data_IF_234228393564
#
_entry.id   IF_234228393564
#
_cell.length_a   1.000
_cell.length_b   1.000
_cell.length_c   1.000
_cell.angle_alpha   90.00
_cell.angle_beta   90.00
_cell.angle_gamma   90.00
#
_symmetry.space_group_name_H-M   'P 1'
#
loop_
_entity.id
_entity.type
_entity.pdbx_description
1 polymer ?
#
# COMPACT_ATOMS: atom_id res chain seq x y z
N UNK A 1 2.93 22.84 -3.67
CA UNK A 1 3.05 23.07 -2.50
C UNK A 1 1.25 22.57 -1.88
N UNK A 2 1.53 21.62 -0.51
CA UNK A 2 -0.07 20.58 -0.28
C UNK A 2 -0.16 21.97 1.10
N UNK A 3 -1.35 22.74 0.78
CA UNK A 3 -2.19 23.26 1.66
C UNK A 3 -3.10 23.01 2.43
N UNK A 4 -3.18 22.80 3.72
CA UNK A 4 -4.31 22.32 4.93
C UNK A 4 -4.43 21.10 5.56
N UNK A 5 -2.76 20.48 5.04
CA UNK A 5 -2.77 18.75 5.12
C UNK A 5 -1.53 18.54 6.07
N UNK A 6 -1.16 19.50 6.80
CA UNK A 6 0.00 19.16 7.72
C UNK A 6 -0.19 17.94 8.61
N UNK A 7 -1.85 17.84 9.11
CA UNK A 7 -2.12 16.86 10.01
C UNK A 7 -1.89 15.42 9.89
N UNK A 8 -2.25 15.55 8.71
CA UNK A 8 -2.39 14.63 7.86
C UNK A 8 -0.84 13.45 7.29
N UNK A 9 -0.19 14.85 7.06
CA UNK A 9 1.43 14.23 6.72
C UNK A 9 1.97 13.93 7.87
N UNK A 10 1.89 14.92 8.81
CA UNK A 10 2.70 14.44 10.77
C UNK A 10 1.79 12.82 10.82
N UNK A 11 0.69 12.67 10.53
CA UNK A 11 0.03 11.57 10.88
C UNK A 11 0.85 10.39 9.75
N UNK A 12 1.39 10.58 8.92
CA UNK A 12 1.75 9.41 7.77
C UNK A 12 2.87 9.21 8.18
N UNK A 13 3.91 10.72 8.70
CA UNK A 13 5.30 10.37 9.24
C UNK A 13 5.67 9.66 10.30
N UNK A 14 4.68 9.70 11.57
CA UNK A 14 4.79 9.39 12.64
C UNK A 14 5.07 7.71 12.03
N UNK A 15 4.03 7.61 11.50
CA UNK A 15 4.01 5.64 10.92
C UNK A 15 4.81 5.40 10.32
N UNK A 16 6.02 6.36 9.36
CA UNK A 16 7.00 6.02 8.66
C UNK A 16 8.21 5.81 9.69
N UNK A 17 8.09 6.49 10.84
CA UNK A 17 9.34 6.88 11.74
C UNK A 17 9.14 5.32 12.82
N UNK A 18 8.51 4.80 12.51
CA UNK A 18 8.21 3.45 13.90
C UNK A 18 9.44 2.85 12.86
N UNK A 19 9.56 1.80 14.26
CA UNK A 19 10.40 0.83 14.12
C UNK A 19 9.81 -0.82 13.59
N UNK A 20 8.49 -0.92 13.19
CA UNK A 20 7.61 -2.14 12.73
C UNK A 20 7.64 -1.73 11.21
N UNK A 21 6.87 -2.39 10.91
CA UNK A 21 6.11 -2.47 9.43
C UNK A 21 4.38 -1.61 10.26
N UNK A 22 3.94 -0.75 9.11
CA UNK A 22 3.19 -0.08 9.37
C UNK A 22 1.87 -0.38 8.52
N UNK A 23 0.79 -0.81 8.50
CA UNK A 23 -0.13 -0.45 7.62
C UNK A 23 -0.85 0.66 8.26
N UNK A 24 -1.27 1.50 7.16
CA UNK A 24 -2.55 2.46 7.56
C UNK A 24 -3.42 2.39 6.06
N UNK A 25 -4.97 2.58 6.47
CA UNK A 25 -5.78 3.08 5.46
C UNK A 25 -6.04 4.58 5.89
N UNK A 26 -5.92 4.69 4.47
CA UNK A 26 -6.38 6.31 4.28
C UNK A 26 -8.06 6.21 3.35
N UNK A 27 -8.56 7.03 4.05
CA UNK A 27 -9.96 7.10 2.95
C UNK A 27 -10.34 8.54 2.89
N UNK A 28 -11.10 8.67 2.09
CA UNK A 28 -11.91 10.01 1.94
C UNK A 28 -12.66 10.10 -0.10
N UNK A 29 -13.42 11.11 0.29
CA UNK A 29 -14.27 11.12 -0.82
C UNK A 29 -12.98 11.75 -2.06
N UNK A 30 -13.63 10.94 -3.31
CA UNK A 30 -12.92 11.70 -4.07
C UNK A 30 -12.79 13.22 -4.94
N UNK A 31 -11.51 13.91 -4.83
CA UNK A 31 -11.39 15.26 -5.07
C UNK A 31 -11.14 16.06 -3.85
N UNK A 32 -10.79 15.26 -2.52
CA UNK A 32 -10.53 15.87 -1.54
C UNK A 32 -9.25 16.06 -0.87
N UNK A 33 -7.89 15.54 -2.69
CA UNK A 33 -6.82 15.76 -2.44
C UNK A 33 -6.13 14.40 -1.74
N UNK A 34 -6.30 12.92 -1.84
CA UNK A 34 -6.09 11.81 -0.98
C UNK A 34 -5.17 11.90 -1.96
N UNK A 35 -4.83 11.86 -3.68
CA UNK A 35 -3.69 11.91 -4.24
C UNK A 35 -2.75 12.39 -4.08
N UNK A 36 -3.21 14.22 -4.36
CA UNK A 36 -2.02 14.96 -3.57
C UNK A 36 -1.24 14.95 -2.33
N UNK A 37 -1.95 14.43 -1.53
CA UNK A 37 -1.35 13.85 -0.05
C UNK A 37 -0.57 12.67 -0.21
N UNK A 38 -1.02 11.95 -1.42
CA UNK A 38 -0.02 10.53 -1.20
C UNK A 38 1.41 11.00 -1.76
N UNK A 39 0.86 11.86 -3.06
CA UNK A 39 2.12 12.26 -4.12
C UNK A 39 3.42 13.47 -2.83
N UNK A 40 2.87 13.91 -1.84
CA UNK A 40 3.56 14.99 -1.38
C UNK A 40 4.40 13.77 -0.23
N UNK A 41 3.43 13.30 0.63
CA UNK A 41 4.21 11.87 1.00
C UNK A 41 5.20 11.44 0.86
N UNK A 42 4.89 10.23 -0.19
CA UNK A 42 6.00 10.21 -1.16
C UNK A 42 7.15 10.38 -1.94
N UNK A 43 7.31 12.04 -1.68
CA UNK A 43 8.23 12.80 -2.16
C UNK A 43 9.50 12.44 -1.67
N UNK A 44 10.58 12.30 -1.99
CA UNK A 44 12.10 11.98 -1.08
C UNK A 44 11.93 11.05 -0.08
N UNK A 45 10.92 9.89 -0.35
CA UNK A 45 10.78 8.85 0.18
C UNK A 45 11.01 7.45 -1.14
N UNK A 46 11.62 6.19 -0.82
CA UNK A 46 11.34 5.16 -1.78
C UNK A 46 9.98 4.88 -2.00
N UNK A 47 9.39 4.55 -2.60
CA UNK A 47 7.86 4.42 -2.91
C UNK A 47 7.23 3.60 -4.07
N UNK A 48 6.84 2.65 -4.14
CA UNK A 48 6.08 2.14 -4.87
C UNK A 48 4.78 2.30 -5.05
N UNK A 49 3.88 3.12 -5.92
CA UNK A 49 3.36 3.48 -5.77
C UNK A 49 1.73 2.50 -6.63
N UNK A 50 0.83 1.59 -6.75
CA UNK A 50 -0.02 0.48 -7.45
C UNK A 50 -1.44 1.32 -7.64
N UNK A 51 -1.75 1.22 -8.64
CA UNK A 51 -3.63 1.46 -8.33
C UNK A 51 -4.48 0.18 -8.63
N UNK A 52 -5.09 -0.23 -7.82
CA UNK A 52 -6.25 -1.61 -8.35
C UNK A 52 -7.40 -0.81 -9.21
N UNK A 53 -7.88 -1.86 -9.82
CA UNK A 53 -9.01 -2.13 -10.58
C UNK A 53 -10.22 -2.50 -10.85
N UNK A 54 -11.27 -2.53 -10.65
CA UNK A 54 -12.45 -3.50 -11.66
C UNK A 54 -11.86 -4.92 -12.25
N UNK A 55 -11.58 -5.60 -12.17
CA UNK A 55 -10.74 -6.43 -13.27
C UNK A 55 -10.58 -8.15 -11.95
N UNK A 56 -10.11 -9.22 -13.05
CA UNK A 56 -10.02 -10.34 -12.25
C UNK A 56 -8.68 -10.03 -11.19
N UNK A 57 -8.66 -11.09 -10.59
CA UNK A 57 -7.11 -10.82 -9.56
C UNK A 57 -6.17 -11.02 -10.36
N UNK A 58 -6.04 -12.41 -11.69
CA UNK A 58 -5.17 -12.39 -12.44
C UNK A 58 -4.48 -10.87 -13.33
N UNK A 59 -5.59 -10.82 -13.76
CA UNK A 59 -5.70 -9.06 -14.71
C UNK A 59 -4.68 -8.40 -13.43
N UNK A 60 -5.05 -7.95 -12.30
CA UNK A 60 -4.53 -7.23 -11.62
C UNK A 60 -3.23 -7.70 -11.00
N UNK A 61 -2.57 -8.77 -11.04
CA UNK A 61 -1.58 -9.32 -10.95
C UNK A 61 -0.24 -9.14 -12.55
N UNK A 62 -1.07 -9.31 -13.17
CA UNK A 62 -0.27 -8.90 -14.55
C UNK A 62 0.40 -7.32 -14.82
N UNK A 63 -1.06 -6.43 -14.60
CA UNK A 63 -0.63 -5.02 -14.85
C UNK A 63 0.26 -4.55 -13.23
N UNK A 64 0.19 -4.98 -12.15
CA UNK A 64 1.39 -4.75 -11.34
C UNK A 64 2.20 -5.37 -11.66
N UNK A 65 2.71 -6.47 -11.82
CA UNK A 65 3.76 -7.28 -11.74
C UNK A 65 4.42 -6.35 -13.31
N UNK A 66 4.21 -5.97 -14.56
CA UNK A 66 4.95 -4.85 -15.31
C UNK A 66 5.42 -3.25 -14.31
N UNK A 67 4.26 -2.73 -14.38
CA UNK A 67 4.62 -1.58 -12.87
C UNK A 67 6.03 -2.23 -12.06
N UNK A 68 5.90 -3.38 -11.19
CA UNK A 68 6.86 -3.76 -10.28
C UNK A 68 8.31 -4.22 -11.12
N UNK A 69 8.32 -4.61 -12.30
CA UNK A 69 9.73 -5.23 -12.99
C UNK A 69 10.13 -3.26 -13.36
N UNK A 70 9.34 -2.81 -13.89
CA UNK A 70 9.77 -1.09 -14.36
C UNK A 70 10.60 -0.60 -13.21
N UNK A 71 10.53 -0.93 -11.90
CA UNK A 71 10.91 -0.47 -10.95
C UNK A 71 12.49 -1.39 -10.33
N UNK A 72 12.80 -2.15 -11.34
CA UNK A 72 14.01 -3.15 -11.35
C UNK A 72 13.59 -4.58 -10.33
N UNK A 73 12.89 -4.76 -10.31
CA UNK A 73 12.22 -5.80 -9.01
C UNK A 73 12.22 -6.87 -10.13
N UNK A 74 12.67 -8.21 -9.80
CA UNK A 74 12.70 -9.17 -10.57
C UNK A 74 11.09 -10.14 -9.78
N UNK A 75 10.56 -10.49 -11.33
CA UNK A 75 9.44 -11.55 -10.27
C UNK A 75 9.06 -12.20 -11.89
N UNK A 76 8.97 -12.81 -11.55
CA UNK A 76 8.53 -14.25 -12.80
C UNK A 76 7.10 -14.22 -13.43
N UNK A 77 7.34 -14.39 -14.70
CA UNK A 77 5.71 -14.34 -15.46
C UNK A 77 4.60 -14.56 -15.42
N UNK A 78 4.09 -15.13 -14.55
CA UNK A 78 2.88 -15.13 -13.97
C UNK A 78 2.79 -14.99 -12.61
N UNK A 79 3.02 -14.07 -11.91
CA UNK A 79 2.50 -13.72 -10.80
C UNK A 79 1.42 -13.99 -9.85
N UNK A 80 1.43 -14.29 -8.96
CA UNK A 80 -0.04 -14.17 -7.81
C UNK A 80 0.42 -12.98 -6.94
N UNK A 81 -0.08 -12.87 -6.16
CA UNK A 81 -0.25 -11.72 -5.51
C UNK A 81 1.06 -12.28 -4.00
N UNK A 82 1.26 -13.48 -3.73
CA UNK A 82 1.81 -13.87 -2.78
C UNK A 82 3.34 -13.18 -3.20
N UNK A 83 3.78 -13.66 -4.61
CA UNK A 83 4.92 -13.63 -5.60
C UNK A 83 4.62 -11.92 -6.11
N UNK A 84 4.13 -11.62 -5.97
CA UNK A 84 4.20 -9.97 -5.95
C UNK A 84 4.63 -9.57 -4.47
N UNK A 85 4.03 -9.67 -3.68
CA UNK A 85 4.52 -9.14 -2.65
C UNK A 85 5.96 -9.74 -1.56
N UNK A 86 6.24 -10.89 -2.39
CA UNK A 86 7.56 -11.19 -2.15
C UNK A 86 8.72 -10.28 -2.87
N UNK A 87 8.42 -10.33 -4.32
CA UNK A 87 9.69 -9.77 -4.97
C UNK A 87 9.31 -8.29 -4.71
N UNK A 88 8.48 -7.39 -4.04
CA UNK A 88 8.60 -6.45 -3.52
C UNK A 88 9.41 -6.45 -2.07
N UNK A 89 9.02 -7.55 -1.05
CA UNK A 89 10.33 -7.58 -0.04
C UNK A 89 11.48 -7.61 0.00
N UNK A 90 12.24 -8.83 -1.24
CA UNK A 90 13.63 -8.51 -1.74
C UNK A 90 13.87 -6.98 -2.01
N UNK A 91 13.22 -6.47 -2.54
CA UNK A 91 13.53 -5.11 -2.81
C UNK A 91 13.47 -3.78 -1.83
N UNK A 92 12.80 -4.27 -0.54
CA UNK A 92 12.55 -3.71 0.21
C UNK A 92 13.97 -3.91 1.30
N UNK A 93 14.63 -4.84 1.68
CA UNK A 93 15.73 -5.74 2.15
C UNK A 93 16.97 -5.06 1.16
N UNK A 94 16.96 -5.10 -0.03
CA UNK A 94 17.98 -4.79 -1.04
C UNK A 94 18.06 -3.12 -0.93
N UNK A 95 17.46 -1.98 -1.33
CA UNK A 95 17.09 -0.96 -1.56
C UNK A 95 17.30 0.13 0.07
N UNK A 96 17.09 -0.26 0.98
CA UNK A 96 16.72 0.30 2.50
C UNK A 96 17.78 0.24 3.18
N UNK A 97 18.63 0.00 2.98
CA UNK A 97 20.04 0.37 4.24
C UNK A 97 19.21 1.26 5.04
N UNK A 98 18.98 2.45 5.39
CA UNK A 98 18.33 3.66 6.19
C UNK A 98 17.24 3.91 6.45
N UNK A 99 15.85 3.00 6.24
CA UNK A 99 15.13 3.75 6.26
C UNK A 99 13.95 2.61 5.70
N UNK A 100 12.59 3.24 5.36
CA UNK A 100 11.13 2.38 5.45
C UNK A 100 10.97 2.59 3.48
N UNK A 101 10.76 1.22 2.44
CA UNK A 101 10.00 1.38 1.76
C UNK A 101 8.32 2.08 1.60
N UNK A 102 8.45 2.57 1.05
CA UNK A 102 6.55 3.06 1.45
C UNK A 102 5.75 2.14 -0.06
N UNK A 103 4.85 1.06 0.29
CA UNK A 103 3.93 0.77 -1.12
C UNK A 103 2.56 1.03 -0.56
N UNK A 104 2.55 1.86 -1.49
CA UNK A 104 1.05 2.51 -1.81
C UNK A 104 -0.21 1.76 -2.39
N UNK A 105 -1.00 1.45 -2.17
CA UNK A 105 -2.01 0.78 -3.15
C UNK A 105 -3.28 1.76 -3.11
N UNK A 106 -3.72 2.42 -4.26
CA UNK A 106 -4.88 3.22 -4.12
C UNK A 106 -6.54 2.33 -4.97
N UNK A 107 -7.14 2.59 -4.36
CA UNK A 107 -8.81 2.16 -5.05
C UNK A 107 -8.61 0.35 -4.49
N UNK A 108 -7.64 0.33 -3.26
CA UNK A 108 -7.58 -0.76 -2.73
C UNK A 108 -8.88 -1.82 -2.44
N UNK A 109 -10.34 -1.30 -2.57
CA UNK A 109 -11.01 -1.99 -2.63
C UNK A 109 -11.80 -3.10 -3.58
N UNK A 110 -11.02 -2.78 -4.41
CA UNK A 110 -11.14 -3.43 -6.21
C UNK A 110 -10.41 -4.83 -6.06
N UNK A 111 -8.89 -4.98 -5.08
CA UNK A 111 -8.65 -6.13 -4.75
C UNK A 111 -8.95 -7.00 -4.02
N UNK A 112 -9.65 -6.22 -2.99
CA UNK A 112 -10.12 -6.99 -1.49
C UNK A 112 -11.74 -7.60 -2.16
N UNK A 113 -12.47 -6.69 -3.18
CA UNK A 113 -13.47 -7.07 -3.23
C UNK A 113 -13.28 -8.52 -4.10
N UNK A 114 -12.61 -8.17 -5.49
CA UNK A 114 -12.27 -9.61 -6.51
C UNK A 114 -11.81 -10.63 -6.12
N UNK A 115 -10.95 -10.87 -5.03
CA UNK A 115 -10.39 -12.02 -4.10
C UNK A 115 -10.18 -12.08 -2.80
N UNK A 116 -10.29 -13.27 -1.83
CA UNK A 116 -10.11 -13.32 -0.64
C UNK A 116 -7.84 -13.66 -0.61
N UNK A 117 -7.88 -13.74 -2.11
CA UNK A 117 -6.11 -13.64 -2.01
C UNK A 117 -5.45 -12.87 -1.67
N UNK A 118 -5.83 -11.70 -2.37
CA UNK A 118 -5.22 -10.15 -1.99
C UNK A 118 -5.18 -10.02 -0.44
N UNK A 119 -5.49 -10.41 0.24
CA UNK A 119 -5.68 -9.99 1.60
C UNK A 119 -5.01 -11.28 1.81
N UNK A 120 -5.17 -12.16 1.60
CA UNK A 120 -4.36 -13.37 2.53
C UNK A 120 -3.08 -13.18 2.32
N UNK A 121 -2.40 -12.63 0.90
CA UNK A 121 -1.37 -12.32 0.57
C UNK A 121 -0.43 -11.28 1.61
N UNK A 122 -1.65 -10.06 1.63
CA UNK A 122 -0.72 -8.84 2.20
C UNK A 122 -0.63 -9.28 3.97
N UNK A 123 -1.79 -10.12 4.55
CA UNK A 123 -1.28 -10.33 5.43
C UNK A 123 -0.35 -11.38 6.02
N UNK A 124 -0.10 -12.28 5.23
CA UNK A 124 1.39 -13.16 5.44
C UNK A 124 2.53 -12.05 5.34
N UNK A 125 2.05 -11.53 3.97
CA UNK A 125 3.26 -10.45 3.95
C UNK A 125 3.73 -9.71 5.30
N UNK A 126 3.10 -8.90 5.45
CA UNK A 126 3.07 -8.04 7.10
C UNK A 126 3.40 -8.83 8.03
N UNK A 127 2.97 -10.19 8.32
CA UNK A 127 3.30 -11.06 9.11
C UNK A 127 5.16 -11.80 9.00
N UNK A 128 5.20 -11.62 8.01
CA UNK A 128 6.99 -11.84 7.64
C UNK A 128 7.92 -10.82 8.45
N UNK A 129 8.70 -11.60 9.50
CA UNK A 129 9.69 -11.25 10.23
C UNK A 129 10.67 -10.18 9.53
N UNK A 130 11.29 -10.87 8.06
CA UNK A 130 11.77 -9.76 7.50
C UNK A 130 11.94 -8.76 7.11
N UNK A 131 10.08 -8.85 6.92
CA UNK A 131 9.95 -7.10 6.54
C UNK A 131 9.42 -6.32 7.62
N UNK A 132 10.11 -6.63 8.71
CA UNK A 132 10.01 -6.08 10.34
C UNK A 132 10.83 -4.49 10.22
N UNK A 133 10.67 -3.50 10.19
CA UNK A 133 11.11 -2.04 10.31
C UNK A 133 11.58 -1.70 9.01
N UNK A 134 10.80 -2.64 7.77
CA UNK A 134 11.71 -2.06 6.55
C UNK A 134 10.50 -1.39 5.39
N UNK A 135 9.06 -1.45 5.95
CA UNK A 135 7.92 -1.46 5.01
C UNK A 135 6.86 -0.74 5.78
N UNK A 136 6.73 0.09 4.70
CA UNK A 136 5.35 1.10 5.56
C UNK A 136 4.35 0.74 3.98
N UNK A 137 2.74 0.34 4.36
CA UNK A 137 2.14 0.23 3.89
C UNK A 137 0.55 0.93 3.65
N UNK A 138 0.36 1.50 2.64
CA UNK A 138 -1.22 2.35 2.89
C UNK A 138 -1.90 2.19 1.75
N UNK A 139 -3.13 1.75 1.92
CA UNK A 139 -4.41 1.58 1.62
C UNK A 139 -5.39 2.83 1.15
N UNK A 140 -5.28 2.85 0.43
CA UNK A 140 -6.05 4.10 -0.28
C UNK A 140 -7.35 3.65 -0.91
N UNK A 141 -8.86 4.29 -0.11
CA UNK A 141 -9.94 4.21 -0.82
C UNK A 141 -10.48 5.32 -1.03
N UNK A 142 -11.71 5.89 -1.93
CA UNK A 142 -12.82 6.47 -1.62
C UNK A 142 -14.24 6.17 -1.54
N UNK A 143 -14.29 4.70 -0.88
CA UNK A 143 -15.30 3.78 -0.85
C UNK A 143 -15.46 4.26 0.45
N UNK A 144 -15.99 4.93 1.39
CA UNK A 144 -15.90 5.60 2.79
C UNK A 144 -16.78 4.83 3.77
N UNK A 145 -17.85 3.73 2.79
CA UNK A 145 -19.11 3.67 3.61
C UNK A 145 -18.41 1.91 3.78
N UNK A 146 -17.84 1.41 2.90
CA UNK A 146 -17.19 0.19 2.64
C UNK A 146 -16.19 -0.24 3.23
N UNK A 147 -15.27 0.83 3.87
CA UNK A 147 -14.15 1.30 4.37
C UNK A 147 -14.59 0.85 5.86
N UNK A 148 -15.13 1.90 6.42
CA UNK A 148 -15.62 1.83 7.52
C UNK A 148 -17.09 0.89 8.18
N UNK A 149 -18.02 0.70 7.24
CA UNK A 149 -18.37 -0.64 7.81
C UNK A 149 -17.81 -2.02 7.55
N UNK A 150 -17.09 -2.26 6.78
CA UNK A 150 -16.75 -3.30 6.41
C UNK A 150 -15.44 -3.88 6.53
N UNK A 151 -14.37 -2.74 6.22
CA UNK A 151 -13.15 -3.31 5.89
C UNK A 151 -12.47 -3.22 6.95
N UNK A 152 -12.18 -1.95 7.78
CA UNK A 152 -11.69 -1.55 9.69
C UNK A 152 -12.06 -2.93 10.58
N UNK A 153 -13.58 -3.09 10.16
CA UNK A 153 -13.61 -3.87 11.16
C UNK A 153 -12.91 -5.63 11.45
N UNK A 154 -12.46 -6.03 10.42
CA UNK A 154 -11.48 -7.11 9.50
C UNK A 154 -10.53 -6.70 9.81
N UNK A 155 -9.52 -5.92 9.88
CA UNK A 155 -8.55 -5.61 10.16
C UNK A 155 -8.14 -5.32 11.24
N UNK A 156 -8.80 -4.64 11.95
CA UNK A 156 -8.19 -3.95 13.58
C UNK A 156 -6.87 -2.91 13.33
N UNK A 157 -7.11 -2.46 12.27
CA UNK A 157 -5.80 -1.79 11.68
C UNK A 157 -6.07 0.31 11.57
N UNK A 158 -5.22 0.89 11.74
CA UNK A 158 -4.96 1.94 11.89
C UNK A 158 -5.31 2.47 10.24
N UNK A 159 -6.63 4.10 10.87
CA UNK A 159 -7.19 4.03 10.11
C UNK A 159 -7.79 5.29 9.87
N UNK A 160 -7.21 6.34 8.46
CA UNK A 160 -7.37 7.74 9.11
C UNK A 160 -8.52 8.58 7.70
N UNK A 161 -9.59 8.67 8.29
CA UNK A 161 -10.46 9.75 7.64
C UNK A 161 -9.81 11.44 6.91
N UNK A 162 -9.96 11.07 5.43
CA UNK A 162 -9.75 12.83 5.39
C UNK A 162 -11.12 13.38 5.09
#
# INVERSE_FOLDING_TARGET
MLIGRSKELDYLTQYYNRYDNSLIVLYGQKGLGVSALLQEFAKDRVCLRLQASQCSPRQQCYVWSKKIRNQGISIGEYPDFSALFEGISSFCKYKNESGKTVLIIEDFQWAVRNSDDFMNALTGFLAEEENQGHLMIILASNAIGWVENTFISKIGRNAFAI
#
